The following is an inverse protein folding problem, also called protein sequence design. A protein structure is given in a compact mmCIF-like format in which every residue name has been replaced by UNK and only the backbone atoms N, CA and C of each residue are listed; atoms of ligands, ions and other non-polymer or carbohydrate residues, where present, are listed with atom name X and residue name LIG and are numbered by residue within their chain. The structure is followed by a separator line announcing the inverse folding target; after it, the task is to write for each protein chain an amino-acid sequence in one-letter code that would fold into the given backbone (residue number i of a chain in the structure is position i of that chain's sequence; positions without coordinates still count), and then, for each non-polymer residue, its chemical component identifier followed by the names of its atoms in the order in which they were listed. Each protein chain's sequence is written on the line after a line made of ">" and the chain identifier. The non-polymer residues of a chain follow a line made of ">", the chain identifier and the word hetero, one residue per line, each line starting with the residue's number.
data_IF_056886964402
#
_entry.id   IF_056886964402
#
_cell.length_a   1.000
_cell.length_b   1.000
_cell.length_c   1.000
_cell.angle_alpha   90.00
_cell.angle_beta   90.00
_cell.angle_gamma   90.00
#
_symmetry.space_group_name_H-M   'P 1'
#
loop_
_entity.id
_entity.type
_entity.pdbx_description
1 polymer ?
#
# COMPACT_ATOMS: atom_id res chain seq x y z
N UNK A 1 18.27 -5.48 8.04
CA UNK A 1 16.74 -5.38 7.65
C UNK A 1 16.47 -7.09 7.86
N UNK A 2 15.05 -6.92 9.01
CA UNK A 2 14.78 -8.51 8.94
C UNK A 2 13.81 -8.78 7.54
N UNK A 3 14.38 -10.11 7.04
CA UNK A 3 13.60 -10.77 5.98
C UNK A 3 12.53 -11.21 5.63
N UNK A 4 11.46 -11.33 7.19
CA UNK A 4 10.45 -12.01 7.43
C UNK A 4 9.34 -10.88 7.65
N UNK A 5 9.94 -9.40 7.29
CA UNK A 5 8.88 -8.27 7.67
C UNK A 5 8.68 -7.55 6.29
N UNK A 6 7.48 -6.88 5.84
CA UNK A 6 7.41 -5.77 5.26
C UNK A 6 7.65 -4.80 5.84
N UNK A 7 8.32 -3.44 5.09
CA UNK A 7 8.90 -2.43 5.99
C UNK A 7 8.07 -1.63 4.94
N UNK A 8 7.02 -0.59 5.82
CA UNK A 8 6.66 0.60 4.70
C UNK A 8 7.00 2.15 5.52
N UNK A 9 7.69 2.43 4.89
CA UNK A 9 8.42 4.13 5.16
C UNK A 9 7.12 4.77 4.24
N UNK A 10 6.67 5.86 5.72
CA UNK A 10 5.87 6.97 5.27
C UNK A 10 6.54 7.98 5.62
N UNK A 11 7.09 8.38 4.65
CA UNK A 11 8.00 9.72 5.15
C UNK A 11 7.31 11.04 4.44
N UNK A 12 7.61 12.60 4.65
CA UNK A 12 8.00 13.81 4.55
C UNK A 12 9.36 14.55 4.29
N UNK A 13 9.17 14.68 3.09
CA UNK A 13 10.76 14.80 2.63
C UNK A 13 11.64 14.01 2.99
N UNK A 14 12.73 14.16 3.75
CA UNK A 14 13.84 13.18 4.60
C UNK A 14 13.36 12.62 5.73
N UNK A 15 12.48 13.19 6.39
CA UNK A 15 12.09 12.77 7.38
C UNK A 15 10.73 11.27 7.33
N UNK A 16 10.86 10.66 7.93
CA UNK A 16 9.90 9.38 8.36
C UNK A 16 10.07 8.24 9.15
N UNK A 17 8.75 7.89 9.34
CA UNK A 17 8.87 6.75 9.79
C UNK A 17 8.79 5.36 9.32
N UNK A 18 9.44 4.41 9.82
CA UNK A 18 10.02 2.80 9.03
C UNK A 18 8.73 1.81 10.30
N UNK A 19 7.84 1.72 9.47
CA UNK A 19 7.19 0.33 10.04
C UNK A 19 7.16 -0.80 9.69
N UNK A 20 7.78 -1.78 10.14
CA UNK A 20 7.86 -2.94 10.15
C UNK A 20 6.09 -3.95 10.10
N UNK A 21 5.81 -4.92 9.02
CA UNK A 21 4.49 -5.65 9.53
C UNK A 21 5.24 -6.97 9.06
N UNK A 22 5.21 -8.09 9.61
CA UNK A 22 5.29 -9.25 9.61
C UNK A 22 4.14 -10.12 8.65
N UNK A 23 5.22 -10.69 7.59
CA UNK A 23 3.82 -11.53 6.65
C UNK A 23 3.18 -12.33 7.59
N UNK A 24 3.40 -13.39 8.18
CA UNK A 24 2.09 -13.90 8.91
C UNK A 24 0.90 -13.03 9.77
N UNK A 25 1.35 -11.85 9.59
CA UNK A 25 0.25 -11.42 10.31
C UNK A 25 -0.59 -10.33 9.05
N UNK A 26 -0.41 -10.40 7.63
CA UNK A 26 -0.90 -9.83 6.82
C UNK A 26 -1.92 -10.92 6.26
N UNK A 27 -3.14 -9.91 6.12
CA UNK A 27 -4.39 -10.68 5.93
C UNK A 27 -4.94 -9.69 4.53
N UNK A 28 -6.11 -9.88 3.99
CA UNK A 28 -6.65 -9.33 2.99
C UNK A 28 -5.89 -8.18 2.18
N UNK A 29 -5.15 -8.87 1.53
CA UNK A 29 -4.16 -7.86 0.75
C UNK A 29 -5.15 -7.78 -0.50
N UNK A 30 -5.02 -6.10 -0.69
CA UNK A 30 -5.76 -5.78 -1.81
C UNK A 30 -5.67 -4.48 -2.15
N UNK A 31 -5.91 -4.08 -3.78
CA UNK A 31 -5.52 -3.19 -4.87
C UNK A 31 -6.40 -2.64 -4.98
N UNK A 32 -6.81 -1.29 -5.10
CA UNK A 32 -7.61 -0.71 -5.50
C UNK A 32 -7.32 0.67 -6.72
N UNK A 33 -7.89 0.79 -7.70
CA UNK A 33 -8.07 2.14 -7.95
C UNK A 33 -9.34 2.91 -8.39
N UNK A 34 -9.67 3.94 -7.85
CA UNK A 34 -11.21 4.25 -7.97
C UNK A 34 -11.06 4.65 -9.69
N UNK A 35 -12.37 4.59 -10.11
CA UNK A 35 -12.69 4.76 -11.90
C UNK A 35 -12.53 6.59 -12.14
N UNK A 36 -11.28 7.25 -12.92
CA UNK A 36 -11.38 8.49 -13.44
C UNK A 36 -11.97 9.71 -12.75
N UNK A 37 -13.89 9.28 -13.34
CA UNK A 37 -14.72 9.67 -13.30
C UNK A 37 -15.63 10.17 -11.56
N UNK A 38 -15.25 9.36 -10.98
CA UNK A 38 -15.66 9.55 -9.63
C UNK A 38 -15.58 10.96 -9.13
N UNK A 39 -16.05 11.46 -8.11
CA UNK A 39 -16.03 12.38 -7.21
C UNK A 39 -14.67 12.21 -6.24
N UNK A 40 -14.14 11.11 -5.61
CA UNK A 40 -13.11 10.47 -5.07
C UNK A 40 -11.86 10.75 -5.93
N UNK A 41 -11.89 10.33 -7.37
CA UNK A 41 -10.50 10.54 -8.41
C UNK A 41 -10.55 12.44 -8.19
N UNK A 42 -11.32 12.82 -8.43
CA UNK A 42 -11.19 14.28 -7.93
C UNK A 42 -10.66 15.10 -7.03
N UNK A 43 -11.34 14.60 -5.81
CA UNK A 43 -10.97 14.67 -4.77
C UNK A 43 -9.54 14.30 -4.34
N UNK A 44 -9.14 13.19 -4.58
CA UNK A 44 -7.67 12.60 -4.66
C UNK A 44 -6.68 13.68 -5.70
N UNK A 45 -7.22 13.79 -6.43
CA UNK A 45 -6.38 15.35 -7.38
C UNK A 45 -6.16 16.06 -7.11
N UNK A 46 -6.53 16.92 -5.74
CA UNK A 46 -5.95 18.08 -5.31
C UNK A 46 -4.45 18.20 -4.65
N UNK A 47 -4.01 19.31 -5.02
CA UNK A 47 -2.68 18.97 -4.51
C UNK A 47 -2.44 19.32 -2.85
N UNK A 48 -3.30 19.32 -2.16
CA UNK A 48 -3.68 19.68 -0.74
C UNK A 48 -4.25 18.12 -0.24
N UNK A 49 -4.53 17.46 -0.90
CA UNK A 49 -5.08 15.99 -0.51
C UNK A 49 -3.88 15.12 -0.36
N UNK A 50 -3.52 14.43 0.63
CA UNK A 50 -2.14 13.63 0.52
C UNK A 50 -2.63 11.98 0.36
N UNK A 51 -4.10 11.77 0.03
CA UNK A 51 -5.18 10.63 -0.45
C UNK A 51 -4.55 9.96 -1.62
N UNK A 52 -4.96 9.07 -1.68
CA UNK A 52 -4.89 8.02 -2.93
C UNK A 52 -4.12 6.98 -2.63
N UNK A 53 -3.92 6.31 -1.35
CA UNK A 53 -3.28 5.26 -0.97
C UNK A 53 -4.01 4.20 -1.92
N UNK A 54 -3.20 3.18 -2.64
CA UNK A 54 -3.90 2.27 -3.70
C UNK A 54 -3.85 0.95 -3.08
N UNK A 55 -3.03 0.76 -1.87
CA UNK A 55 -2.84 -0.77 -1.37
C UNK A 55 -3.22 -0.50 -0.03
N UNK A 56 -3.94 -1.55 0.26
CA UNK A 56 -4.52 -2.08 1.56
C UNK A 56 -4.25 -3.19 1.91
N UNK A 57 -4.23 -3.83 3.50
CA UNK A 57 -3.99 -5.11 4.05
C UNK A 57 -4.97 -5.13 5.58
N UNK A 58 -5.03 -6.00 6.45
CA UNK A 58 -5.42 -6.19 7.20
C UNK A 58 -4.14 -6.53 7.94
N UNK A 59 -4.09 -6.00 9.38
CA UNK A 59 -2.68 -6.37 10.16
C UNK A 59 -3.42 -6.19 11.67
N UNK A 60 -3.53 -7.12 12.11
CA UNK A 60 -4.59 -6.96 13.82
C UNK A 60 -5.14 -6.24 13.86
N UNK A 61 -6.36 -6.63 12.70
CA UNK A 61 -7.94 -6.08 12.96
C UNK A 61 -7.69 -4.86 12.49
N UNK A 62 -6.47 -4.19 12.25
CA UNK A 62 -6.51 -2.43 11.38
C UNK A 62 -6.11 -3.12 9.92
N UNK A 63 -6.80 -1.79 9.34
CA UNK A 63 -6.62 -1.62 7.65
C UNK A 63 -5.41 -0.88 7.79
N UNK A 64 -4.17 -1.16 6.70
CA UNK A 64 -3.38 -0.30 6.76
C UNK A 64 -3.32 -0.05 5.01
N UNK A 65 -3.08 1.23 5.12
CA UNK A 65 -3.05 1.42 3.28
C UNK A 65 -1.69 2.10 3.49
N UNK A 66 -1.37 1.97 1.78
CA UNK A 66 0.02 2.90 1.23
C UNK A 66 0.02 3.16 -0.34
N UNK A 67 1.31 3.38 -0.92
CA UNK A 67 1.57 3.23 -2.62
C UNK A 67 0.04 4.62 -2.91
N UNK A 68 1.22 5.94 -2.80
CA UNK A 68 0.18 6.89 -3.11
C UNK A 68 0.62 7.07 -4.55
N UNK A 69 -0.27 7.81 -5.49
CA UNK A 69 -0.21 8.03 -6.71
C UNK A 69 0.52 7.63 -7.52
N UNK A 70 -0.09 5.65 -7.41
CA UNK A 70 0.27 5.17 -8.40
C UNK A 70 -0.19 5.47 -9.43
N UNK A 71 0.57 4.72 -10.60
CA UNK A 71 -0.27 4.19 -12.00
C UNK A 71 -1.33 3.05 -12.08
N UNK A 72 -2.28 2.66 -12.89
CA UNK A 72 -2.77 1.35 -12.87
C UNK A 72 -1.95 0.38 -13.11
N UNK A 73 -0.96 0.73 -14.46
CA UNK A 73 0.08 -0.20 -15.19
C UNK A 73 1.13 -0.81 -14.14
N UNK A 74 1.91 0.33 -12.87
CA UNK A 74 2.58 0.35 -11.93
C UNK A 74 2.52 -0.31 -10.88
N UNK A 75 0.98 -0.02 -10.77
CA UNK A 75 0.18 -0.12 -9.35
C UNK A 75 0.14 -2.05 -9.88
N UNK A 76 -0.87 -2.74 -10.97
CA UNK A 76 -0.72 -4.02 -11.44
C UNK A 76 0.74 -4.58 -10.98
N UNK A 77 1.83 -3.91 -11.45
CA UNK A 77 3.23 -5.06 -12.04
C UNK A 77 3.51 -5.09 -10.36
N UNK A 78 3.52 -4.14 -9.29
CA UNK A 78 3.39 -3.89 -7.63
C UNK A 78 2.69 -4.97 -7.30
N UNK A 79 1.63 -5.11 -7.44
CA UNK A 79 0.40 -5.85 -7.05
C UNK A 79 1.09 -7.25 -7.06
N UNK A 80 1.58 -7.90 -8.04
CA UNK A 80 1.63 -9.05 -8.73
C UNK A 80 2.67 -9.41 -7.97
N UNK A 81 3.71 -8.56 -7.92
CA UNK A 81 5.22 -8.70 -7.26
C UNK A 81 4.97 -9.12 -5.63
N UNK A 82 4.32 -8.10 -5.05
CA UNK A 82 4.02 -8.11 -3.16
C UNK A 82 3.08 -9.25 -2.92
N UNK A 83 2.00 -9.98 -3.77
CA UNK A 83 1.30 -11.05 -3.44
C UNK A 83 2.20 -11.85 -3.84
N UNK A 84 2.83 -12.28 -4.75
CA UNK A 84 4.05 -13.38 -5.27
C UNK A 84 4.81 -13.55 -3.70
N UNK A 85 5.43 -12.32 -2.82
CA UNK A 85 6.37 -12.58 -2.22
C UNK A 85 5.68 -12.70 -0.37
N UNK A 86 4.36 -12.36 -0.20
CA UNK A 86 3.81 -12.54 0.79
C UNK A 86 3.07 -13.86 0.91
N UNK A 87 2.93 -14.91 -0.27
CA UNK A 87 2.83 -15.73 -0.05
C UNK A 87 4.23 -17.01 -0.50
N UNK A 88 4.79 -16.10 -0.43
CA UNK A 88 6.06 -17.08 -0.52
C UNK A 88 6.58 -16.81 0.74
N UNK A 89 6.28 -16.10 1.48
CA UNK A 89 6.97 -15.63 3.25
C UNK A 89 6.10 -16.11 4.56
N UNK A 90 4.75 -16.00 4.17
CA UNK A 90 3.58 -16.52 4.92
C UNK A 90 3.64 -18.03 4.56
N UNK A 91 4.18 -18.71 5.55
CA UNK A 91 4.57 -20.03 5.64
C UNK A 91 3.78 -20.97 6.52
#
# INVERSE_FOLDING_TARGET
>A
MNKDAFFIKRSFFRYGKLTPYYYDNIADFHFEIPEGRTIQAIWESSPWVSGGERFEFEYFGKVKKFGRKLNQRDAKLLSNLLISKIKSFSK
#
